data_IF_877858640398
#
_entry.id   IF_877858640398
#
_cell.length_a   1.000
_cell.length_b   1.000
_cell.length_c   1.000
_cell.angle_alpha   90.00
_cell.angle_beta   90.00
_cell.angle_gamma   90.00
#
_symmetry.space_group_name_H-M   'P 1'
#
loop_
_entity.id
_entity.type
_entity.pdbx_description
1 polymer ?
#
# COMPACT_ATOMS: atom_id res chain seq x y z
N UNK A 1 -8.35 -17.83 -3.83
CA UNK A 1 -7.47 -17.22 -2.80
C UNK A 1 -7.78 -15.65 -3.20
N UNK A 2 -7.93 -15.04 -1.54
CA UNK A 2 -8.25 -13.97 -1.22
C UNK A 2 -6.57 -13.22 -1.77
N UNK A 3 -5.39 -13.64 -2.24
CA UNK A 3 -4.40 -12.55 -2.70
C UNK A 3 -4.74 -12.01 -3.54
N UNK A 4 -4.57 -10.77 -3.32
CA UNK A 4 -4.55 -9.71 -4.81
C UNK A 4 -3.36 -9.16 -4.94
N UNK A 5 -2.72 -8.53 -6.14
CA UNK A 5 -1.89 -7.67 -6.32
C UNK A 5 -2.72 -6.03 -6.89
N UNK A 6 -1.88 -5.51 -5.70
CA UNK A 6 -2.63 -3.87 -5.51
C UNK A 6 -1.84 -2.85 -6.52
N UNK A 7 -2.07 -2.29 -7.91
CA UNK A 7 -1.16 -1.03 -8.26
C UNK A 7 -1.87 -0.03 -7.78
N UNK A 8 -1.34 0.72 -6.70
CA UNK A 8 -1.61 2.31 -6.62
C UNK A 8 -0.43 3.47 -7.11
N UNK A 9 -1.08 4.41 -7.63
CA UNK A 9 -0.57 5.32 -8.63
C UNK A 9 -0.58 7.04 -7.80
N UNK A 10 0.10 7.84 -7.56
CA UNK A 10 -0.14 9.29 -7.12
C UNK A 10 -0.94 9.56 -7.92
N UNK A 11 -1.98 10.55 -7.26
CA UNK A 11 -2.90 11.26 -7.55
C UNK A 11 -2.98 12.52 -8.20
N UNK A 12 -3.51 13.48 -8.18
CA UNK A 12 -3.07 14.72 -7.96
C UNK A 12 -2.83 15.63 -6.67
N UNK A 13 -1.77 15.90 -6.99
CA UNK A 13 -0.79 16.06 -5.43
C UNK A 13 -0.56 17.87 -5.83
N UNK A 14 -0.24 18.34 -4.57
CA UNK A 14 0.04 19.97 -5.07
C UNK A 14 1.38 19.62 -5.91
N UNK A 15 2.46 18.51 -5.24
CA UNK A 15 3.59 18.93 -6.55
C UNK A 15 3.54 18.02 -7.53
N UNK A 16 2.41 17.39 -7.71
CA UNK A 16 2.52 16.79 -9.29
C UNK A 16 0.37 16.88 -9.52
N UNK A 17 0.18 18.39 -10.11
CA UNK A 17 -1.02 18.63 -10.35
C UNK A 17 -1.72 17.26 -11.55
N UNK A 18 -1.13 16.59 -12.14
CA UNK A 18 -1.89 15.57 -13.22
C UNK A 18 -1.90 14.23 -12.75
N UNK A 19 -0.84 14.17 -10.96
CA UNK A 19 -1.05 12.98 -10.44
C UNK A 19 0.81 12.54 -11.20
N UNK A 20 1.00 11.25 -11.17
CA UNK A 20 2.03 10.60 -11.89
C UNK A 20 1.99 9.29 -11.77
N UNK A 21 1.96 8.79 -13.13
CA UNK A 21 1.90 6.20 -13.03
C UNK A 21 3.36 5.94 -12.91
N UNK A 22 4.56 7.42 -12.88
CA UNK A 22 5.60 6.59 -12.85
C UNK A 22 6.08 6.89 -10.74
N UNK A 23 5.11 7.10 -10.45
CA UNK A 23 5.20 7.25 -8.85
C UNK A 23 3.71 6.64 -7.91
N UNK A 24 4.70 5.38 -7.05
CA UNK A 24 3.33 4.70 -6.51
C UNK A 24 3.80 3.38 -5.54
N UNK A 25 2.91 2.55 -5.74
CA UNK A 25 2.95 1.12 -4.70
C UNK A 25 2.28 0.31 -5.32
N UNK A 26 2.98 -0.87 -5.96
CA UNK A 26 2.40 -2.50 -6.13
C UNK A 26 2.63 -3.22 -4.74
N UNK A 27 1.49 -3.71 -4.23
CA UNK A 27 1.59 -4.68 -3.31
C UNK A 27 0.66 -5.63 -3.19
N UNK A 28 1.16 -6.61 -2.49
CA UNK A 28 0.19 -7.88 -2.27
C UNK A 28 -0.50 -8.32 -1.22
N UNK A 29 -1.57 -8.53 -0.97
CA UNK A 29 -2.59 -8.22 0.56
C UNK A 29 -3.90 -9.21 -0.01
N UNK A 30 -4.14 -9.49 1.16
CA UNK A 30 -5.75 -10.31 1.13
C UNK A 30 -7.10 -9.70 1.17
N UNK A 31 -7.29 -9.88 0.21
CA UNK A 31 -8.88 -8.93 0.32
C UNK A 31 -10.39 -9.26 -0.09
N UNK A 32 -10.94 -9.31 0.55
CA UNK A 32 -12.53 -9.96 0.57
C UNK A 32 -13.04 -9.32 -0.82
N UNK A 33 -14.26 -9.56 -0.73
CA UNK A 33 -15.29 -9.82 -2.13
C UNK A 33 -15.45 -7.67 -1.96
N UNK A 34 -15.46 -7.09 -1.16
CA UNK A 34 -15.38 -5.90 -1.21
C UNK A 34 -14.62 -5.13 -1.00
N UNK A 35 -13.40 -5.52 -1.44
CA UNK A 35 -11.89 -5.31 -1.20
C UNK A 35 -11.49 -4.36 -0.10
N UNK A 36 -12.08 -5.09 1.06
CA UNK A 36 -11.41 -4.91 2.34
C UNK A 36 -10.16 -5.82 2.58
N UNK A 37 -9.40 -5.54 3.50
CA UNK A 37 -8.36 -6.17 3.71
C UNK A 37 -8.98 -7.17 4.97
N UNK A 38 -7.94 -8.23 4.83
CA UNK A 38 -7.97 -9.40 6.04
C UNK A 38 -7.16 -9.86 6.67
N UNK A 39 -7.22 -9.05 7.80
CA UNK A 39 -6.15 -9.42 9.11
C UNK A 39 -5.73 -10.88 9.22
N UNK A 40 -6.67 -11.97 9.25
CA UNK A 40 -6.62 -13.28 9.45
C UNK A 40 -5.56 -14.01 8.50
N UNK A 41 -6.40 -13.92 7.02
CA UNK A 41 -5.77 -14.24 5.85
C UNK A 41 -4.51 -13.62 5.66
N UNK A 42 -3.89 -12.06 6.31
CA UNK A 42 -2.63 -11.72 6.06
C UNK A 42 -1.60 -12.28 7.33
N UNK A 43 -2.09 -12.40 8.27
CA UNK A 43 -0.96 -13.43 9.33
C UNK A 43 -0.74 -14.82 8.84
N UNK A 44 -1.07 -15.23 7.91
CA UNK A 44 -1.34 -16.94 6.93
C UNK A 44 -0.54 -16.42 6.05
N UNK A 45 -0.15 -15.64 5.83
CA UNK A 45 0.69 -14.88 4.57
C UNK A 45 1.57 -14.03 4.07
N UNK A 46 2.36 -13.81 5.74
CA UNK A 46 2.64 -12.55 5.67
C UNK A 46 4.15 -12.13 5.04
N UNK A 47 4.84 -13.31 4.51
CA UNK A 47 5.47 -13.40 3.18
C UNK A 47 5.61 -13.37 2.06
N UNK A 48 4.18 -13.34 1.65
CA UNK A 48 3.71 -12.91 0.71
C UNK A 48 3.31 -11.78 0.30
N UNK A 49 2.93 -11.17 1.43
CA UNK A 49 2.48 -9.86 1.02
C UNK A 49 3.58 -8.69 1.09
N UNK A 50 3.93 -8.49 0.02
CA UNK A 50 5.46 -7.43 -0.39
C UNK A 50 5.13 -6.39 -0.62
N UNK A 51 5.88 -5.58 -0.77
CA UNK A 51 5.29 -3.74 -1.23
C UNK A 51 6.26 -3.71 -2.11
N UNK A 52 6.38 -3.28 -2.98
CA UNK A 52 7.59 -2.29 -3.66
C UNK A 52 7.28 -0.86 -4.36
N UNK A 53 7.72 0.01 -3.83
CA UNK A 53 7.25 1.62 -3.70
C UNK A 53 8.48 2.01 -5.21
N UNK A 54 7.37 2.66 -5.70
CA UNK A 54 8.47 2.91 -7.43
C UNK A 54 8.76 4.42 -7.14
N UNK A 55 9.39 4.85 -7.88
CA UNK A 55 9.55 6.67 -7.98
C UNK A 55 11.15 7.10 -8.16
N UNK A 56 10.45 7.92 -9.86
CA UNK A 56 11.23 8.04 -10.62
C UNK A 56 12.92 9.06 -9.96
N UNK A 57 14.22 8.74 -10.17
CA UNK A 57 15.35 9.17 -9.39
C UNK A 57 15.61 8.24 -8.10
N UNK A 58 14.43 7.16 -7.60
CA UNK A 58 14.77 6.58 -6.34
C UNK A 58 15.33 5.21 -7.06
N UNK A 59 15.96 4.51 -5.88
CA UNK A 59 15.39 3.18 -6.06
C UNK A 59 13.78 2.46 -5.38
N UNK A 60 13.79 1.27 -6.40
CA UNK A 60 12.51 0.49 -5.78
C UNK A 60 13.13 0.13 -4.36
N UNK A 61 12.11 0.75 -3.76
CA UNK A 61 12.33 -0.45 -2.00
C UNK A 61 11.29 -1.35 -1.78
N UNK A 62 11.82 -2.22 -1.39
CA UNK A 62 11.34 -3.20 -1.54
C UNK A 62 10.76 -3.66 -0.04
N UNK A 63 9.83 -4.14 1.03
CA UNK A 63 9.20 -4.76 1.94
C UNK A 63 7.96 -5.52 2.29
N UNK A 64 7.68 -5.19 3.06
CA UNK A 64 6.40 -5.93 3.42
C UNK A 64 5.03 -5.27 4.13
N UNK A 65 4.12 -5.75 3.80
CA UNK A 65 2.85 -5.54 4.50
C UNK A 65 2.30 -5.33 5.61
N UNK A 66 2.51 -4.80 6.86
CA UNK A 66 2.06 -5.30 8.59
C UNK A 66 1.26 -4.61 8.70
N UNK A 67 0.36 -5.12 9.84
CA UNK A 67 -0.57 -4.84 10.11
C UNK A 67 -0.14 -5.13 11.97
N UNK A 68 -0.40 -3.41 12.43
CA UNK A 68 -0.34 -2.93 13.20
C UNK A 68 -0.55 -3.20 14.76
N UNK A 69 -1.14 -2.98 15.88
CA UNK A 69 -2.07 -3.24 17.17
C UNK A 69 -3.18 -1.68 17.06
N UNK A 70 -4.08 -1.62 17.36
CA UNK A 70 -5.14 -0.58 16.99
C UNK A 70 -5.81 -0.72 15.39
N UNK A 71 -5.20 -1.85 15.17
CA UNK A 71 -5.76 -1.91 13.25
C UNK A 71 -5.19 -1.05 12.47
N UNK A 72 -4.12 -0.25 12.03
CA UNK A 72 -3.69 0.06 11.33
C UNK A 72 -2.66 -0.62 10.42
N UNK A 73 -2.34 -0.26 9.17
CA UNK A 73 -1.77 -1.14 8.35
C UNK A 73 -0.72 -0.26 7.71
N UNK A 74 0.67 -0.49 7.49
CA UNK A 74 1.61 -0.48 7.23
C UNK A 74 2.82 -0.58 6.61
N UNK A 75 3.76 0.07 5.44
CA UNK A 75 4.48 -0.65 4.73
C UNK A 75 5.97 -0.79 5.46
N UNK A 76 6.77 -1.81 5.40
CA UNK A 76 7.52 -1.22 6.40
C UNK A 76 8.73 -1.80 5.56
N UNK A 77 9.77 -1.23 5.48
CA UNK A 77 10.19 -1.36 4.34
C UNK A 77 12.13 -2.33 4.76
N UNK A 78 12.22 -2.17 6.64
CA UNK A 78 13.39 -2.40 7.06
C UNK A 78 13.08 -3.20 8.35
N UNK A 79 12.96 -4.51 8.53
CA UNK A 79 12.76 -5.12 9.54
C UNK A 79 13.46 -4.72 10.71
N UNK A 80 14.55 -4.12 10.50
CA UNK A 80 14.96 -4.08 11.60
C UNK A 80 14.97 -2.64 12.78
N UNK A 81 14.20 -1.90 12.11
CA UNK A 81 13.92 -0.39 12.15
C UNK A 81 12.31 -0.39 12.09
N UNK A 82 11.83 0.34 13.22
CA UNK A 82 10.25 0.46 13.21
C UNK A 82 10.49 2.02 12.56
N UNK A 83 11.01 2.60 12.99
CA UNK A 83 10.89 4.18 12.52
C UNK A 83 10.85 4.60 11.06
N UNK A 84 11.27 3.52 10.04
CA UNK A 84 10.91 3.99 8.99
C UNK A 84 9.80 3.49 7.92
N UNK A 85 8.38 2.75 9.11
CA UNK A 85 7.43 2.62 8.67
C UNK A 85 6.52 3.74 7.89
N UNK A 86 6.14 3.63 6.85
CA UNK A 86 4.85 4.44 6.36
C UNK A 86 4.00 4.41 7.53
N UNK A 87 3.86 5.57 8.28
CA UNK A 87 2.89 5.73 9.40
C UNK A 87 1.42 5.90 8.85
N UNK A 88 0.43 4.35 9.59
CA UNK A 88 -1.03 4.65 9.76
C UNK A 88 -1.47 5.26 8.95
N UNK A 89 -1.60 4.44 7.55
CA UNK A 89 -2.91 4.38 6.74
C UNK A 89 -3.87 3.18 7.21
N UNK A 90 -5.16 3.49 7.85
CA UNK A 90 -5.94 2.94 7.89
C UNK A 90 -6.77 2.16 6.60
N UNK A 91 -6.22 1.45 5.67
CA UNK A 91 -6.58 0.72 5.29
C UNK A 91 -7.67 0.10 5.19
N UNK A 92 -7.79 -0.76 6.40
CA UNK A 92 -9.38 -1.10 7.09
C UNK A 92 -10.04 -0.98 6.79
N UNK A 93 -10.32 0.54 6.19
CA UNK A 93 -11.60 1.31 6.18
C UNK A 93 -11.57 1.79 5.01
N UNK A 94 -10.60 1.46 4.22
CA UNK A 94 -10.50 2.00 2.63
C UNK A 94 -11.19 0.41 1.87
N UNK A 95 -11.75 0.48 0.83
CA UNK A 95 -12.20 -0.62 -0.22
C UNK A 95 -10.85 -0.12 -1.43
N UNK A 96 -10.08 -1.23 -1.32
CA UNK A 96 -9.15 -1.10 -2.20
C UNK A 96 -9.87 -1.90 -3.66
N UNK A 97 -10.42 -1.18 -4.64
CA UNK A 97 -11.23 -1.30 -5.85
C UNK A 97 -10.76 -0.41 -6.83
N UNK A 98 -10.41 -0.41 -7.86
CA UNK A 98 -10.37 0.22 -8.72
C UNK A 98 -10.62 1.43 -9.18
N UNK A 99 -10.31 2.74 -8.86
CA UNK A 99 -10.65 3.95 -9.18
C UNK A 99 -11.14 4.76 -7.53
N UNK A 100 -10.93 3.79 -6.44
CA UNK A 100 -10.69 4.75 -5.03
C UNK A 100 -9.52 5.09 -4.66
N UNK A 101 -9.80 6.54 -3.87
CA UNK A 101 -8.20 6.24 -3.36
C UNK A 101 -7.72 6.11 -1.88
N UNK A 102 -6.70 5.93 -1.76
CA UNK A 102 -6.06 6.24 -0.68
C UNK A 102 -5.52 6.99 0.02
N UNK A 103 -4.85 7.53 0.99
CA UNK A 103 -4.09 8.94 1.53
C UNK A 103 -3.42 8.27 2.72
N UNK A 104 -1.94 8.49 2.84
CA UNK A 104 -1.21 7.83 3.73
C UNK A 104 0.05 9.21 3.77
N UNK A 105 0.50 9.49 5.02
CA UNK A 105 2.11 9.62 5.07
C UNK A 105 3.27 8.94 4.66
N UNK A 106 4.16 9.57 3.65
CA UNK A 106 5.19 9.36 3.19
C UNK A 106 6.22 9.11 4.13
N UNK A 107 7.07 8.75 4.01
CA UNK A 107 7.95 8.28 4.53
C UNK A 107 9.02 9.58 4.88
N UNK A 108 8.47 10.89 4.04
CA UNK A 108 9.14 12.35 3.93
C UNK A 108 8.43 12.95 4.92
N UNK A 109 7.18 12.36 5.34
CA UNK A 109 6.17 13.25 6.76
C UNK A 109 4.83 14.14 5.60
N UNK A 110 5.16 13.52 4.66
CA UNK A 110 4.06 14.23 3.98
C UNK A 110 3.40 13.50 3.19
N UNK A 111 1.79 14.23 3.62
CA UNK A 111 0.62 13.06 2.93
C UNK A 111 0.31 12.92 1.84
N UNK A 112 0.34 11.83 1.12
CA UNK A 112 -0.24 12.28 -0.17
C UNK A 112 -1.22 10.91 -0.69
N UNK A 113 -1.94 11.52 -1.89
CA UNK A 113 -3.08 10.57 -2.43
C UNK A 113 -2.74 9.87 -3.30
N UNK A 114 -3.12 8.56 -3.33
CA UNK A 114 -2.41 7.77 -4.24
C UNK A 114 -4.52 7.02 -4.98
N UNK A 115 -4.46 6.77 -6.49
CA UNK A 115 -5.41 5.83 -7.14
C UNK A 115 -5.11 4.44 -7.06
N UNK A 116 -6.23 3.99 -6.49
CA UNK A 116 -5.85 2.47 -7.32
C UNK A 116 -6.74 1.97 -8.55
N UNK A 117 -5.18 1.56 -9.05
CA UNK A 117 -5.54 1.45 -10.78
C UNK A 117 -5.64 0.34 -11.19
N UNK A 118 -5.38 -0.87 -10.38
CA UNK A 118 -5.78 -2.44 -10.50
C UNK A 118 -5.77 -2.92 -9.47
N UNK A 119 -6.48 -4.40 -9.13
CA UNK A 119 -6.22 -5.09 -8.38
C UNK A 119 -6.76 -6.38 -9.48
N UNK A 120 -5.51 -7.68 -9.56
CA UNK A 120 -5.30 -8.71 -9.83
C UNK A 120 -5.46 -10.01 -9.28
N UNK A 121 -5.77 -11.16 -9.59
CA UNK A 121 -5.41 -12.27 -8.61
C UNK A 121 -4.08 -12.51 -8.57
N UNK A 122 -3.31 -12.54 -7.90
CA UNK A 122 -2.31 -12.98 -7.50
C UNK A 122 -1.47 -14.48 -7.75
N UNK A 123 -2.83 -15.37 -7.24
CA UNK A 123 -2.67 -17.17 -6.99
C UNK A 123 -3.10 -17.76 -8.28
#
# INVERSE_FOLDING_TARGET
MALKRIRIELARDHDFPEGSRERGYDFIAPLDDSGHLIADEWKKNRDRCRVRRFWPGEKDEIGRLVHRRGGSWAFDYDPTETSDDEAGFKLDKHRLVPGEYVSFAEHDGRSRTFRVMSVLDFD
#
